data_IF_451259028458
#
_entry.id   IF_451259028458
#
_cell.length_a   1.000
_cell.length_b   1.000
_cell.length_c   1.000
_cell.angle_alpha   90.00
_cell.angle_beta   90.00
_cell.angle_gamma   90.00
#
_symmetry.space_group_name_H-M   'P 1'
#
loop_
_entity.id
_entity.type
_entity.pdbx_description
1 polymer ?
#
# COMPACT_ATOMS: atom_id res chain seq x y z
N UNK A 1 -4.26 -81.73 -4.74
CA UNK A 1 -4.47 -80.90 -3.57
C UNK A 1 -4.39 -79.76 -4.11
N UNK A 2 -4.83 -78.10 -3.84
CA UNK A 2 -4.42 -76.97 -4.62
C UNK A 2 -2.79 -76.13 -4.30
N UNK A 3 -2.35 -76.18 -5.31
CA UNK A 3 -1.35 -75.25 -5.30
C UNK A 3 -1.28 -73.78 -4.64
N UNK A 4 -0.13 -73.67 -3.84
CA UNK A 4 0.01 -72.09 -3.62
C UNK A 4 -0.71 -71.30 -4.48
N UNK A 5 -0.22 -71.34 -5.80
CA UNK A 5 -0.81 -70.40 -6.60
C UNK A 5 -2.30 -70.29 -6.77
N UNK A 6 -2.82 -71.45 -6.83
CA UNK A 6 -4.69 -71.55 -6.91
C UNK A 6 -4.84 -71.02 -5.53
N UNK A 7 -4.49 -71.12 -4.44
CA UNK A 7 -5.18 -70.45 -3.27
C UNK A 7 -5.05 -68.93 -2.89
N UNK A 8 -3.40 -68.68 -3.57
CA UNK A 8 -3.02 -67.22 -2.72
C UNK A 8 -3.58 -66.16 -4.00
N UNK A 9 -4.22 -66.57 -5.05
CA UNK A 9 -5.22 -65.80 -6.31
C UNK A 9 -6.13 -65.57 -5.69
N UNK A 10 -6.71 -66.13 -4.49
CA UNK A 10 -8.18 -66.17 -3.82
C UNK A 10 -7.81 -64.93 -3.18
N UNK A 11 -8.32 -63.70 -3.27
CA UNK A 11 -8.62 -62.58 -2.08
C UNK A 11 -9.30 -62.88 -0.83
N UNK A 12 -9.90 -63.43 -0.86
CA UNK A 12 -10.71 -63.88 0.05
C UNK A 12 -10.10 -64.85 1.53
N UNK A 13 -8.78 -65.65 0.83
CA UNK A 13 -8.03 -66.57 1.81
C UNK A 13 -7.05 -65.57 2.20
N UNK A 14 -6.64 -65.22 3.62
CA UNK A 14 -5.61 -64.97 4.18
C UNK A 14 -4.63 -65.70 5.22
N UNK A 15 -4.78 -67.03 5.38
CA UNK A 15 -3.81 -67.79 5.80
C UNK A 15 -4.24 -69.15 4.92
N UNK A 16 -2.98 -69.76 4.69
CA UNK A 16 -2.64 -71.30 4.37
C UNK A 16 -1.61 -71.69 4.41
N UNK A 17 -1.46 -72.87 4.07
CA UNK A 17 -0.52 -73.83 5.05
C UNK A 17 -0.15 -74.92 4.66
N UNK A 18 0.84 -75.45 4.12
CA UNK A 18 1.01 -76.81 3.71
C UNK A 18 2.32 -77.50 4.72
N UNK A 19 2.02 -79.26 5.17
CA UNK A 19 2.72 -80.02 5.34
C UNK A 19 3.71 -80.42 4.31
N UNK A 20 5.13 -80.15 5.23
CA UNK A 20 6.35 -81.01 4.23
C UNK A 20 6.19 -82.63 5.10
N UNK A 21 7.16 -83.00 3.88
CA UNK A 21 7.44 -84.47 4.12
C UNK A 21 8.77 -85.15 5.48
N UNK A 22 8.71 -84.30 6.05
CA UNK A 22 9.33 -84.37 7.42
C UNK A 22 8.42 -84.18 8.48
N UNK A 23 7.47 -84.02 8.30
CA UNK A 23 6.72 -83.22 9.24
C UNK A 23 6.36 -81.53 9.87
N UNK A 24 7.31 -81.21 9.00
CA UNK A 24 7.30 -79.14 9.04
C UNK A 24 5.88 -78.93 8.55
N UNK A 25 5.21 -77.65 9.13
CA UNK A 25 4.23 -77.19 8.30
C UNK A 25 4.97 -75.07 8.66
N UNK A 26 4.53 -75.37 7.01
CA UNK A 26 4.48 -74.37 6.41
C UNK A 26 3.70 -73.48 6.65
N UNK A 27 3.11 -72.22 7.21
CA UNK A 27 1.98 -71.62 7.28
C UNK A 27 2.23 -70.38 6.33
N UNK A 28 1.21 -69.60 5.36
CA UNK A 28 1.72 -68.60 4.94
C UNK A 28 0.14 -67.29 4.89
N UNK A 29 0.71 -66.17 5.68
CA UNK A 29 -0.14 -65.11 5.87
C UNK A 29 -0.16 -64.56 4.64
N UNK A 30 -1.15 -63.77 4.22
CA UNK A 30 -1.51 -62.92 3.59
C UNK A 30 -1.03 -61.56 4.27
N UNK A 31 -0.61 -60.48 4.14
CA UNK A 31 -0.01 -58.77 4.44
C UNK A 31 -0.22 -57.83 3.29
N UNK A 32 -0.42 -56.59 3.96
CA UNK A 32 -0.04 -55.55 2.72
C UNK A 32 1.19 -55.25 2.51
N UNK A 33 1.64 -55.36 1.32
CA UNK A 33 2.68 -55.05 1.23
C UNK A 33 3.77 -53.36 1.12
N UNK A 34 2.26 -52.53 0.54
CA UNK A 34 2.81 -51.22 0.68
C UNK A 34 1.33 -50.63 1.60
N UNK A 35 1.15 -49.21 0.96
CA UNK A 35 0.00 -48.54 1.43
C UNK A 35 -1.03 -49.16 1.08
N UNK A 36 -2.16 -49.72 2.17
CA UNK A 36 -3.36 -50.10 1.61
C UNK A 36 -4.13 -49.92 0.48
N UNK A 37 -3.93 -48.36 0.02
CA UNK A 37 -4.36 -48.07 -0.61
C UNK A 37 -4.21 -48.17 -2.12
N UNK A 38 -2.92 -49.52 -2.28
CA UNK A 38 -2.54 -49.93 -3.77
C UNK A 38 -3.06 -51.26 -3.85
N UNK A 39 -3.85 -52.07 -2.88
CA UNK A 39 -3.94 -53.69 -3.00
C UNK A 39 -2.88 -54.57 -3.15
N UNK A 40 -1.39 -54.12 -3.29
CA UNK A 40 -0.77 -55.09 -3.43
C UNK A 40 -0.45 -55.84 -2.41
N UNK A 41 -0.21 -56.94 -2.20
CA UNK A 41 -0.28 -57.86 -1.26
C UNK A 41 0.87 -58.74 -1.38
N UNK A 42 1.60 -59.12 0.18
CA UNK A 42 2.69 -60.35 0.30
C UNK A 42 2.19 -61.31 1.14
N UNK A 43 3.27 -62.14 1.64
CA UNK A 43 2.95 -63.07 2.28
C UNK A 43 3.97 -63.13 3.35
N UNK A 44 3.89 -63.48 4.58
CA UNK A 44 4.82 -63.60 5.89
C UNK A 44 4.51 -65.25 5.89
N UNK A 45 5.85 -65.84 5.94
CA UNK A 45 6.25 -67.47 6.18
C UNK A 45 6.30 -67.52 8.08
N UNK A 46 5.86 -68.36 8.19
CA UNK A 46 6.17 -69.45 9.82
C UNK A 46 6.09 -70.54 9.75
N UNK A 47 7.56 -71.11 10.15
CA UNK A 47 7.59 -72.90 10.30
C UNK A 47 7.55 -73.19 11.01
N UNK A 48 6.78 -74.52 11.60
CA UNK A 48 5.94 -74.97 12.92
C UNK A 48 6.43 -76.72 12.71
N UNK A 49 6.65 -76.86 13.82
CA UNK A 49 6.53 -78.53 13.71
C UNK A 49 5.49 -79.24 14.46
N UNK A 50 5.64 -80.52 14.47
CA UNK A 50 3.73 -81.30 14.99
C UNK A 50 4.49 -81.02 16.33
N UNK A 51 5.48 -80.99 16.75
CA UNK A 51 5.67 -80.68 18.47
C UNK A 51 5.32 -79.54 19.16
N UNK A 52 4.88 -78.30 18.26
CA UNK A 52 4.74 -76.96 18.61
C UNK A 52 6.20 -76.31 19.13
N UNK A 53 7.07 -76.86 18.25
CA UNK A 53 8.44 -76.25 18.49
C UNK A 53 8.17 -75.42 17.04
N UNK A 54 8.94 -74.09 16.94
CA UNK A 54 8.82 -73.03 16.27
C UNK A 54 10.45 -73.32 16.18
N UNK A 55 11.29 -73.43 14.75
CA UNK A 55 12.51 -73.53 14.63
C UNK A 55 12.24 -72.23 13.51
N UNK A 56 12.46 -70.55 13.99
CA UNK A 56 12.53 -69.37 12.74
C UNK A 56 13.67 -69.21 12.09
N UNK A 57 15.23 -70.38 12.12
CA UNK A 57 16.21 -70.29 11.89
C UNK A 57 16.10 -70.56 10.22
N UNK A 58 15.03 -71.45 9.78
CA UNK A 58 14.97 -71.62 8.42
C UNK A 58 14.19 -71.16 7.40
N UNK A 59 13.48 -69.91 7.60
CA UNK A 59 12.78 -69.26 7.11
C UNK A 59 13.47 -68.05 6.70
N UNK A 60 13.65 -67.42 5.64
CA UNK A 60 14.64 -66.11 5.14
C UNK A 60 14.15 -64.75 6.22
N UNK A 61 14.67 -64.46 7.02
CA UNK A 61 14.33 -63.20 7.93
C UNK A 61 14.88 -62.53 7.24
N UNK A 62 14.43 -60.72 7.10
CA UNK A 62 15.35 -59.89 7.09
C UNK A 62 16.04 -59.42 7.86
N UNK A 63 17.34 -58.92 8.08
CA UNK A 63 18.33 -58.07 9.22
C UNK A 63 18.63 -57.01 8.97
N UNK A 64 17.95 -56.34 10.49
CA UNK A 64 18.26 -54.72 10.97
C UNK A 64 19.36 -55.18 11.21
N UNK A 65 20.01 -53.60 11.07
CA UNK A 65 21.64 -52.89 11.84
C UNK A 65 21.74 -53.12 12.87
N UNK A 66 20.59 -53.29 13.88
CA UNK A 66 20.84 -53.79 15.35
C UNK A 66 20.90 -54.87 15.54
N UNK A 67 21.35 -56.03 14.30
CA UNK A 67 21.22 -57.34 14.84
C UNK A 67 19.73 -57.80 15.00
N UNK A 68 18.90 -57.15 15.06
CA UNK A 68 17.39 -57.98 15.00
C UNK A 68 16.83 -58.39 13.68
N UNK A 69 15.97 -59.84 13.66
CA UNK A 69 15.29 -60.61 12.98
C UNK A 69 14.25 -59.97 12.50
N UNK A 70 13.54 -59.94 11.50
CA UNK A 70 12.25 -59.21 10.72
C UNK A 70 12.04 -60.25 9.83
N UNK A 71 10.70 -60.50 10.23
CA UNK A 71 9.82 -61.13 9.06
C UNK A 71 9.70 -60.32 7.56
N UNK A 72 10.12 -61.31 6.37
CA UNK A 72 10.44 -60.94 5.26
C UNK A 72 9.48 -61.02 4.88
N UNK A 73 8.35 -59.84 3.95
CA UNK A 73 7.27 -60.04 3.39
C UNK A 73 7.46 -60.73 1.66
N UNK A 74 7.59 -61.83 1.36
CA UNK A 74 7.18 -62.69 -0.08
C UNK A 74 6.45 -61.99 -0.86
N UNK A 75 6.78 -62.25 -2.25
CA UNK A 75 5.81 -62.37 -2.84
C UNK A 75 5.42 -63.81 -3.66
N UNK A 76 4.20 -63.29 -4.38
CA UNK A 76 3.43 -64.97 -4.96
C UNK A 76 4.56 -66.31 -5.34
N UNK A 77 5.62 -65.75 -6.11
CA UNK A 77 6.52 -66.62 -6.36
C UNK A 77 7.29 -66.61 -6.17
N UNK A 78 7.97 -65.67 -4.92
CA UNK A 78 8.69 -65.82 -3.78
C UNK A 78 8.54 -67.52 -3.33
N UNK A 79 6.94 -67.59 -2.63
CA UNK A 79 6.69 -67.92 -2.11
C UNK A 79 6.63 -69.81 -2.82
N UNK A 80 5.73 -69.62 -3.76
CA UNK A 80 6.17 -70.55 -5.43
C UNK A 80 7.40 -71.49 -5.09
N UNK A 81 8.44 -70.14 -5.12
CA UNK A 81 9.55 -70.95 -5.52
C UNK A 81 10.09 -71.72 -4.09
N UNK A 82 10.18 -71.46 -3.29
CA UNK A 82 9.94 -71.67 -1.99
C UNK A 82 9.62 -73.15 -1.63
N UNK A 83 8.14 -73.26 -1.90
CA UNK A 83 7.25 -74.25 -1.61
C UNK A 83 7.47 -75.72 -2.37
N UNK A 84 8.18 -75.37 -3.66
CA UNK A 84 8.61 -76.76 -4.89
C UNK A 84 10.41 -77.06 -4.48
N UNK A 85 10.96 -75.75 -4.08
CA UNK A 85 12.29 -76.30 -3.66
C UNK A 85 12.44 -77.08 -2.04
N UNK A 86 11.31 -76.71 -1.28
CA UNK A 86 11.14 -77.46 -0.26
C UNK A 86 9.97 -78.11 0.19
N UNK A 87 9.60 -78.84 -1.18
CA UNK A 87 8.67 -79.79 -0.83
C UNK A 87 7.17 -79.60 -0.18
N UNK A 88 6.81 -79.00 -0.17
CA UNK A 88 5.19 -78.40 0.12
C UNK A 88 4.55 -78.06 -0.91
N UNK A 89 3.94 -78.99 -1.45
CA UNK A 89 3.12 -79.46 -2.39
C UNK A 89 1.23 -79.19 -2.04
N UNK A 90 1.11 -79.55 -0.55
CA UNK A 90 -0.44 -79.53 -0.53
C UNK A 90 -1.25 -78.50 0.52
N UNK A 91 -1.08 -77.64 -0.05
CA UNK A 91 -1.56 -76.27 0.31
C UNK A 91 -3.46 -76.39 1.06
N UNK A 92 -3.25 -75.87 2.12
CA UNK A 92 -4.63 -76.12 2.52
C UNK A 92 -5.56 -74.95 3.28
N UNK A 93 -7.11 -74.53 3.31
CA UNK A 93 -6.93 -72.86 3.68
C UNK A 93 -7.06 -72.67 5.26
N UNK A 94 -6.41 -72.08 6.20
CA UNK A 94 -6.41 -72.20 7.54
C UNK A 94 -4.90 -72.26 8.09
N UNK A 95 -4.88 -72.67 9.27
CA UNK A 95 -3.43 -72.72 10.16
C UNK A 95 -3.22 -73.87 11.01
N UNK A 96 -2.25 -74.44 11.41
CA UNK A 96 -2.10 -75.70 12.27
C UNK A 96 -1.38 -75.12 13.26
N UNK A 97 -2.41 -75.50 13.99
CA UNK A 97 -2.19 -75.18 16.09
C UNK A 97 -2.15 -76.45 17.08
N UNK A 98 -1.40 -76.42 17.46
CA UNK A 98 -1.78 -77.93 18.57
C UNK A 98 -2.31 -79.51 18.24
N UNK A 99 -1.94 -79.67 17.13
CA UNK A 99 -2.18 -81.05 16.44
C UNK A 99 -3.52 -80.60 15.95
N UNK A 100 -4.28 -80.00 15.48
CA UNK A 100 -5.42 -80.19 15.31
C UNK A 100 -5.40 -78.90 13.99
N UNK A 101 -6.04 -79.41 12.86
CA UNK A 101 -6.27 -78.46 12.00
C UNK A 101 -7.38 -77.28 12.29
N UNK A 102 -7.15 -76.08 12.04
CA UNK A 102 -8.22 -74.99 12.35
C UNK A 102 -8.52 -74.44 10.79
N UNK A 103 -9.55 -75.29 10.30
CA UNK A 103 -9.89 -74.21 8.99
C UNK A 103 -10.36 -72.85 9.60
N UNK A 104 -9.63 -71.82 8.69
CA UNK A 104 -10.27 -70.81 8.74
C UNK A 104 -11.73 -70.74 7.75
N UNK A 105 -12.65 -70.48 8.64
CA UNK A 105 -14.34 -70.49 8.30
C UNK A 105 -14.06 -69.27 7.13
N UNK A 106 -14.52 -68.79 5.95
CA UNK A 106 -14.35 -68.17 5.01
C UNK A 106 -15.19 -67.09 6.07
N UNK A 107 -14.78 -66.10 6.43
CA UNK A 107 -14.97 -64.60 7.00
C UNK A 107 -16.13 -64.57 6.25
N UNK A 108 -17.11 -64.76 6.86
CA UNK A 108 -18.89 -64.92 5.63
C UNK A 108 -19.82 -64.20 6.78
N UNK A 109 -18.91 -63.87 8.15
CA UNK A 109 -19.84 -62.43 8.69
C UNK A 109 -19.45 -61.66 7.82
N UNK A 110 -19.85 -60.90 7.37
CA UNK A 110 -20.16 -58.80 7.36
C UNK A 110 -19.08 -58.57 8.61
N UNK A 111 -18.30 -58.81 8.64
CA UNK A 111 -17.83 -57.59 9.58
C UNK A 111 -18.65 -56.13 9.43
N UNK A 112 -19.19 -55.54 9.87
CA UNK A 112 -20.37 -54.87 9.97
C UNK A 112 -18.93 -53.31 9.42
N UNK A 113 -18.07 -53.52 8.89
CA UNK A 113 -16.89 -52.65 8.59
C UNK A 113 -17.74 -51.39 7.93
N UNK A 114 -18.83 -51.33 7.40
CA UNK A 114 -19.65 -50.51 6.93
C UNK A 114 -19.84 -49.60 7.87
N UNK A 115 -20.59 -50.26 8.81
CA UNK A 115 -20.96 -48.85 10.15
C UNK A 115 -19.58 -48.60 10.78
N UNK A 116 -18.33 -49.40 10.63
CA UNK A 116 -17.57 -48.27 11.70
C UNK A 116 -16.52 -47.83 11.00
N UNK A 117 -16.47 -48.35 9.60
CA UNK A 117 -15.32 -47.28 8.47
C UNK A 117 -16.66 -45.96 8.51
N UNK A 118 -18.06 -46.03 9.19
CA UNK A 118 -18.74 -45.07 8.33
C UNK A 118 -18.80 -43.93 9.49
N UNK A 119 -18.42 -44.89 11.12
CA UNK A 119 -18.68 -44.13 12.39
C UNK A 119 -17.01 -42.97 12.70
N UNK A 120 -16.30 -44.14 11.76
CA UNK A 120 -14.88 -43.40 11.97
C UNK A 120 -14.58 -41.90 10.82
N UNK A 121 -15.38 -41.85 9.63
CA UNK A 121 -15.45 -41.63 8.44
C UNK A 121 -16.24 -40.05 9.44
N UNK A 122 -17.21 -40.30 9.95
CA UNK A 122 -18.19 -39.37 10.63
C UNK A 122 -17.27 -38.74 11.74
N UNK A 123 -16.58 -39.29 12.56
CA UNK A 123 -15.86 -38.59 13.78
C UNK A 123 -14.79 -38.11 12.97
N UNK A 124 -14.02 -38.16 12.19
CA UNK A 124 -13.12 -37.68 10.83
C UNK A 124 -13.63 -36.48 9.98
N UNK A 125 -14.51 -36.57 10.02
CA UNK A 125 -15.40 -35.22 9.31
C UNK A 125 -15.79 -34.41 10.41
N UNK A 126 -16.44 -34.72 11.59
CA UNK A 126 -16.05 -33.54 12.46
C UNK A 126 -15.00 -33.14 13.26
N UNK A 127 -14.16 -33.56 13.23
CA UNK A 127 -12.91 -32.95 13.91
C UNK A 127 -12.04 -32.32 12.59
N UNK A 128 -12.11 -32.49 11.15
CA UNK A 128 -11.73 -31.25 10.36
C UNK A 128 -12.36 -30.44 10.35
N UNK A 129 -13.88 -30.47 10.14
CA UNK A 129 -14.96 -29.12 9.98
C UNK A 129 -14.77 -28.81 11.85
N UNK A 130 -14.48 -28.85 12.87
CA UNK A 130 -13.79 -28.14 13.84
C UNK A 130 -12.35 -28.02 13.46
N UNK A 131 -11.94 -27.76 13.03
CA UNK A 131 -9.98 -28.14 12.92
C UNK A 131 -10.36 -26.85 11.77
N UNK A 132 -11.44 -26.76 10.64
CA UNK A 132 -11.92 -25.84 9.95
C UNK A 132 -12.21 -24.32 10.31
N UNK A 133 -13.34 -24.62 11.93
CA UNK A 133 -13.79 -23.42 12.07
C UNK A 133 -12.79 -22.84 12.79
N UNK A 134 -12.05 -23.37 13.66
CA UNK A 134 -10.84 -22.79 14.86
C UNK A 134 -9.54 -22.17 14.07
N UNK A 135 -9.31 -22.72 12.59
CA UNK A 135 -8.48 -22.43 11.57
C UNK A 135 -9.02 -20.99 10.98
N UNK A 136 -10.71 -20.85 10.77
CA UNK A 136 -11.54 -20.18 10.19
C UNK A 136 -11.63 -18.97 11.42
N UNK A 137 -11.37 -18.94 12.35
CA UNK A 137 -11.71 -17.92 13.76
C UNK A 137 -10.36 -17.16 13.44
N UNK A 138 -9.13 -17.88 14.09
CA UNK A 138 -8.32 -17.33 13.96
C UNK A 138 -7.01 -16.44 12.54
N UNK A 139 -8.26 -17.07 11.73
CA UNK A 139 -7.16 -16.41 10.67
C UNK A 139 -8.54 -14.60 10.55
N UNK A 140 -9.56 -14.88 10.75
CA UNK A 140 -10.22 -13.84 11.08
C UNK A 140 -9.98 -12.57 12.21
N UNK A 141 -10.02 -13.07 13.35
CA UNK A 141 -8.92 -12.34 14.52
C UNK A 141 -8.04 -11.80 13.84
N UNK A 142 -6.72 -12.62 13.14
CA UNK A 142 -5.53 -11.82 12.76
C UNK A 142 -5.68 -11.17 11.80
N UNK A 143 -6.82 -10.99 11.19
CA UNK A 143 -7.18 -9.81 9.45
C UNK A 143 -7.80 -8.83 10.70
N UNK A 144 -8.81 -9.20 11.47
CA UNK A 144 -9.03 -7.66 12.21
C UNK A 144 -8.37 -6.69 12.87
N UNK A 145 -7.30 -7.35 13.73
CA UNK A 145 -6.10 -7.02 14.10
C UNK A 145 -5.09 -6.14 13.65
N UNK A 146 -4.72 -6.90 12.33
CA UNK A 146 -3.90 -5.90 11.04
C UNK A 146 -4.83 -5.28 10.39
N UNK A 147 -5.83 -5.18 10.25
CA UNK A 147 -6.61 -3.88 9.45
C UNK A 147 -6.85 -3.03 10.37
N UNK A 148 -6.90 -3.08 11.75
CA UNK A 148 -7.07 -2.25 12.44
C UNK A 148 -5.59 -1.83 12.90
N UNK A 149 -4.08 -2.41 13.20
CA UNK A 149 -3.73 -1.53 13.23
C UNK A 149 -3.14 -0.95 11.43
N UNK A 150 -3.47 -1.12 10.74
CA UNK A 150 -2.83 -0.13 9.25
C UNK A 150 -3.63 0.91 9.48
N UNK A 151 -5.12 0.82 9.95
CA UNK A 151 -6.04 1.75 9.82
C UNK A 151 -5.72 3.00 11.17
N UNK A 152 -4.91 2.54 11.98
CA UNK A 152 -4.49 3.54 13.20
C UNK A 152 -3.30 3.97 12.74
N UNK A 153 -2.63 3.19 11.64
CA UNK A 153 -1.02 3.92 11.45
C UNK A 153 -1.23 4.78 10.20
N UNK A 154 -2.26 4.18 9.33
CA UNK A 154 -2.73 5.43 8.18
C UNK A 154 -3.36 6.96 9.11
N UNK A 155 -4.05 6.86 10.13
CA UNK A 155 -4.68 7.64 10.77
C UNK A 155 -3.53 8.52 11.82
N UNK A 156 -2.59 8.09 12.03
CA UNK A 156 -1.16 8.72 12.75
C UNK A 156 -0.51 9.88 12.31
N UNK A 157 0.14 8.96 10.43
CA UNK A 157 0.67 9.74 9.66
C UNK A 157 -0.25 10.53 8.94
N UNK A 158 -1.52 10.58 8.50
CA UNK A 158 -2.22 11.57 7.58
C UNK A 158 -2.70 12.36 9.11
N UNK A 159 -2.80 12.65 10.45
CA UNK A 159 -3.27 13.18 11.58
C UNK A 159 -2.19 14.42 11.51
N UNK A 160 -0.81 14.40 11.47
CA UNK A 160 0.16 14.91 11.48
C UNK A 160 0.18 15.93 9.98
N UNK A 161 -0.35 15.62 9.13
CA UNK A 161 -0.03 16.21 7.89
C UNK A 161 -1.31 17.34 8.22
N UNK A 162 -2.53 16.88 8.26
CA UNK A 162 -4.08 17.40 8.93
C UNK A 162 -3.74 18.58 9.46
N UNK A 163 -2.98 18.47 10.80
CA UNK A 163 -2.69 19.70 11.93
C UNK A 163 -1.63 20.80 11.21
N UNK A 164 -0.79 19.73 10.03
CA UNK A 164 0.65 20.94 9.42
C UNK A 164 -0.44 21.53 8.36
N UNK A 165 -1.46 21.04 7.45
CA UNK A 165 -2.03 22.47 6.68
C UNK A 165 -3.33 23.03 7.14
N UNK A 166 -3.51 22.62 8.45
CA UNK A 166 -4.60 23.81 9.21
C UNK A 166 -3.64 25.18 9.31
N UNK A 167 -1.67 24.90 10.46
CA UNK A 167 -1.13 25.90 10.43
C UNK A 167 -0.99 26.14 9.26
N UNK A 168 -0.51 25.82 8.06
CA UNK A 168 -0.04 26.82 6.67
C UNK A 168 -0.69 27.25 6.26
N UNK A 169 -2.86 26.90 6.45
CA UNK A 169 -3.73 28.27 6.04
C UNK A 169 -3.82 28.94 7.08
N UNK A 170 -3.83 28.96 8.42
CA UNK A 170 -3.81 30.33 9.67
C UNK A 170 -2.62 31.03 8.96
N UNK A 171 -1.79 30.26 8.57
CA UNK A 171 -0.32 31.39 8.25
C UNK A 171 -0.56 32.15 7.11
N UNK A 172 -1.36 31.58 6.13
CA UNK A 172 -1.37 32.07 5.08
C UNK A 172 -2.58 33.33 4.89
N UNK A 173 -3.81 32.96 5.74
CA UNK A 173 -4.81 34.07 6.04
C UNK A 173 -4.45 35.08 7.19
N UNK A 174 -3.42 34.96 7.90
CA UNK A 174 -2.54 35.67 8.62
C UNK A 174 -2.31 36.77 7.81
N UNK A 175 -1.26 36.45 7.08
CA UNK A 175 -0.58 37.27 6.04
C UNK A 175 -1.12 38.15 4.59
N UNK A 176 -2.26 37.22 4.33
CA UNK A 176 -3.44 37.64 3.33
C UNK A 176 -4.13 39.18 4.36
N UNK A 177 -4.51 38.60 5.61
CA UNK A 177 -5.22 40.02 6.12
C UNK A 177 -4.13 41.08 6.58
N UNK A 178 -2.93 40.84 6.76
CA UNK A 178 -1.72 42.20 6.91
C UNK A 178 -1.68 42.69 5.42
N UNK A 179 -2.07 42.26 5.11
CA UNK A 179 -1.50 42.74 3.33
C UNK A 179 -2.63 43.94 2.86
N UNK A 180 -3.90 43.24 3.45
CA UNK A 180 -5.46 43.53 3.44
C UNK A 180 -5.21 45.23 3.74
N UNK A 181 -4.66 44.75 5.07
CA UNK A 181 -4.53 46.52 6.34
C UNK A 181 -3.27 47.54 5.84
N UNK A 182 -1.90 46.85 4.66
CA UNK A 182 -1.30 48.06 4.15
C UNK A 182 -1.56 48.47 3.40
N UNK A 183 -2.51 47.84 2.25
CA UNK A 183 -3.13 48.09 0.89
C UNK A 183 -4.22 49.32 1.65
N UNK A 184 -4.79 49.11 2.75
CA UNK A 184 -6.02 49.77 3.51
C UNK A 184 -5.03 51.37 3.39
N UNK A 185 -4.00 51.42 4.53
CA UNK A 185 -3.20 52.13 4.83
C UNK A 185 -3.15 53.30 3.03
N UNK A 186 -1.94 52.69 2.69
CA UNK A 186 -1.56 53.20 1.36
C UNK A 186 -3.22 54.17 0.78
N UNK A 187 -3.87 53.34 0.69
CA UNK A 187 -5.39 54.00 0.35
C UNK A 187 -5.68 55.41 1.08
N UNK A 188 -5.83 55.31 2.22
CA UNK A 188 -6.10 56.47 2.98
C UNK A 188 -4.60 57.33 2.83
N UNK A 189 -3.36 57.01 2.73
CA UNK A 189 -2.05 57.76 2.88
C UNK A 189 -2.37 58.76 1.18
N UNK A 190 -2.98 58.01 -0.02
CA UNK A 190 -3.03 58.29 -0.69
C UNK A 190 -4.41 59.60 -1.32
N UNK A 191 -5.74 59.36 -0.35
CA UNK A 191 -6.72 60.07 -0.08
C UNK A 191 -5.50 61.63 0.02
N UNK A 192 -5.42 61.28 1.48
CA UNK A 192 -4.69 62.57 2.27
C UNK A 192 -4.04 63.41 1.35
N UNK A 193 -2.82 62.37 0.44
CA UNK A 193 -2.07 63.45 -0.43
C UNK A 193 -2.72 63.71 -1.45
N UNK A 194 -3.73 63.39 -2.26
CA UNK A 194 -4.81 63.97 -3.51
C UNK A 194 -5.73 64.91 -3.12
N UNK A 195 -6.51 65.03 -1.26
CA UNK A 195 -6.50 65.95 -0.54
C UNK A 195 -5.57 67.20 -0.64
N UNK A 196 -4.24 66.78 -0.08
CA UNK A 196 -3.40 68.25 0.13
C UNK A 196 -3.12 68.62 -1.44
N UNK A 197 -2.77 68.22 -2.33
CA UNK A 197 -2.27 68.52 -3.86
C UNK A 197 -3.38 68.93 -4.85
N UNK A 198 -4.55 68.37 -4.20
CA UNK A 198 -6.07 69.91 -4.41
C UNK A 198 -5.88 70.99 -3.89
N UNK A 199 -5.87 70.62 -2.73
CA UNK A 199 -5.83 72.20 -2.07
C UNK A 199 -4.53 72.79 -2.27
N UNK A 200 -3.40 72.64 -2.52
CA UNK A 200 -2.30 73.31 -3.20
C UNK A 200 -2.64 74.26 -4.71
N UNK A 201 -3.07 72.95 -5.55
CA UNK A 201 -3.43 73.23 -6.99
C UNK A 201 -4.92 74.64 -7.08
N UNK A 202 -5.77 74.56 -5.56
CA UNK A 202 -6.68 75.39 -5.94
C UNK A 202 -6.06 76.74 -4.98
N UNK A 203 -5.01 76.55 -4.53
CA UNK A 203 -4.46 77.99 -3.33
C UNK A 203 -3.45 78.57 -4.70
N UNK A 204 -2.81 78.09 -5.34
CA UNK A 204 -2.30 78.42 -7.20
C UNK A 204 -3.08 79.30 -7.83
N UNK A 205 -4.46 78.76 -8.17
CA UNK A 205 -4.95 78.97 -8.66
C UNK A 205 -5.73 80.39 -8.01
N UNK A 206 -5.88 80.69 -7.26
CA UNK A 206 -6.17 81.59 -6.37
C UNK A 206 -5.22 82.67 -6.18
N UNK A 207 -3.90 82.69 -5.95
CA UNK A 207 -3.28 83.31 -6.03
C UNK A 207 -2.96 83.91 -7.57
N UNK A 208 -2.73 83.20 -8.54
CA UNK A 208 -2.70 83.32 -10.09
C UNK A 208 -4.07 84.75 -9.90
N UNK A 209 -5.09 84.44 -10.13
CA UNK A 209 -6.17 85.43 -9.33
C UNK A 209 -6.04 86.58 -9.14
N UNK A 210 -5.61 86.84 -8.09
CA UNK A 210 -5.44 87.86 -7.14
C UNK A 210 -4.38 89.02 -8.11
N UNK A 211 -3.29 87.94 -8.63
CA UNK A 211 -2.60 88.72 -9.21
C UNK A 211 -2.56 89.18 -10.33
N UNK A 212 -3.33 88.96 -10.57
CA UNK A 212 -4.33 89.33 -12.39
C UNK A 212 -4.84 90.45 -11.89
N UNK A 213 -6.05 90.54 -11.27
CA UNK A 213 -6.70 91.27 -10.42
C UNK A 213 -6.33 92.76 -10.57
N UNK A 214 -4.99 92.48 -9.54
CA UNK A 214 -4.11 93.79 -9.18
C UNK A 214 -2.87 94.14 -10.31
N UNK A 215 -2.62 93.00 -11.49
CA UNK A 215 -2.36 93.95 -12.51
C UNK A 215 -3.34 94.63 -13.27
N UNK A 216 -4.46 94.29 -13.48
CA UNK A 216 -5.40 94.68 -14.18
C UNK A 216 -5.49 96.21 -13.42
N UNK A 217 -5.79 96.48 -12.43
CA UNK A 217 -6.31 97.58 -11.14
C UNK A 217 -4.84 98.93 -11.65
N UNK A 218 -3.57 97.95 -11.74
CA UNK A 218 -2.19 98.74 -11.86
C UNK A 218 -2.51 99.26 -13.31
N UNK A 219 -2.75 98.54 -14.29
CA UNK A 219 -2.92 99.21 -16.23
C UNK A 219 -3.74 100.14 -15.82
N UNK A 220 -4.96 99.63 -16.00
CA UNK A 220 -6.37 101.09 -15.78
C UNK A 220 -5.58 102.10 -14.92
N UNK A 221 -4.88 102.42 -13.48
CA UNK A 221 -4.50 103.40 -13.24
C UNK A 221 -3.63 104.39 -14.37
N UNK A 222 -2.04 103.10 -14.84
CA UNK A 222 -1.36 103.82 -15.55
C UNK A 222 -1.89 104.50 -17.15
N UNK A 223 -3.54 103.54 -17.71
CA UNK A 223 -4.36 103.78 -18.79
C UNK A 223 -4.71 105.54 -18.41
N UNK A 224 -5.17 105.95 -17.46
CA UNK A 224 -5.80 107.07 -17.05
C UNK A 224 -5.11 108.39 -16.47
N UNK A 225 -4.00 108.10 -16.90
CA UNK A 225 -2.84 109.58 -16.09
C UNK A 225 -2.19 109.61 -17.52
N UNK A 226 -2.20 108.70 -18.63
CA UNK A 226 -1.24 109.10 -19.35
C UNK A 226 -2.41 110.24 -21.15
N UNK A 227 -0.84 111.16 -21.11
CA UNK A 227 -1.76 112.29 -22.14
C UNK A 227 -1.42 111.29 -23.84
N UNK A 228 -2.63 111.47 -24.69
CA UNK A 228 -3.02 110.74 -25.49
C UNK A 228 -2.37 110.15 -26.74
N UNK A 229 -0.91 111.00 -27.03
CA UNK A 229 0.26 110.34 -27.67
C UNK A 229 1.14 110.00 -27.21
N UNK A 230 1.45 110.17 -25.75
CA UNK A 230 2.29 109.24 -25.04
C UNK A 230 1.59 108.05 -24.96
N UNK A 231 -0.10 107.69 -24.53
CA UNK A 231 -0.91 106.92 -24.12
C UNK A 231 -0.37 105.79 -25.55
N UNK A 232 -0.44 106.11 -26.74
CA UNK A 232 -0.20 105.57 -28.29
C UNK A 232 0.95 104.44 -28.27
N UNK A 233 2.42 104.97 -27.65
CA UNK A 233 3.64 104.68 -28.03
C UNK A 233 3.89 103.71 -26.58
N UNK A 234 3.08 104.15 -25.14
CA UNK A 234 3.41 103.02 -24.03
C UNK A 234 2.57 101.97 -24.31
N UNK A 235 1.73 102.07 -25.25
CA UNK A 235 0.28 101.08 -25.84
C UNK A 235 1.00 100.15 -26.52
N UNK A 236 1.79 100.74 -27.68
CA UNK A 236 2.64 99.81 -28.89
C UNK A 236 3.78 99.01 -27.67
N UNK A 237 4.48 99.74 -26.28
CA UNK A 237 5.77 98.83 -25.64
C UNK A 237 4.69 98.01 -24.78
N UNK A 238 3.86 98.36 -24.38
CA UNK A 238 2.88 97.73 -23.29
C UNK A 238 2.02 96.67 -23.77
N UNK A 239 2.13 96.21 -25.07
CA UNK A 239 1.55 95.42 -25.78
C UNK A 239 2.21 94.61 -26.38
N UNK A 240 3.58 94.89 -26.52
CA UNK A 240 4.94 94.30 -26.89
C UNK A 240 5.37 93.44 -25.56
N UNK A 241 5.08 93.94 -24.47
CA UNK A 241 5.77 93.44 -23.27
C UNK A 241 4.39 92.38 -22.63
N UNK A 242 3.29 92.39 -22.83
CA UNK A 242 1.92 91.84 -23.15
C UNK A 242 2.14 90.27 -23.95
N UNK A 243 2.30 90.39 -24.84
CA UNK A 243 3.15 89.18 -25.77
C UNK A 243 4.41 88.77 -25.04
N UNK A 244 4.71 89.23 -24.74
CA UNK A 244 6.30 88.73 -24.03
C UNK A 244 5.72 87.62 -22.56
N UNK A 245 5.24 88.58 -21.64
CA UNK A 245 4.22 87.81 -20.83
C UNK A 245 3.70 87.00 -20.96
N UNK A 246 2.86 86.67 -21.88
CA UNK A 246 2.03 85.36 -22.96
C UNK A 246 3.21 84.45 -23.04
N UNK A 247 3.86 85.06 -23.97
CA UNK A 247 5.01 83.98 -24.33
C UNK A 247 5.94 83.50 -22.97
N UNK A 248 5.87 83.72 -21.88
CA UNK A 248 6.64 83.47 -21.01
C UNK A 248 5.55 82.56 -20.03
N UNK A 249 4.05 82.77 -20.01
CA UNK A 249 3.23 81.83 -19.43
C UNK A 249 2.94 81.14 -20.03
N UNK A 250 3.17 80.42 -21.47
CA UNK A 250 3.33 79.26 -22.68
C UNK A 250 4.16 78.31 -22.26
N UNK A 251 5.26 79.03 -21.89
CA UNK A 251 6.70 78.57 -21.44
C UNK A 251 6.77 78.03 -19.89
N UNK A 252 5.79 78.67 -19.56
CA UNK A 252 5.49 78.28 -17.75
C UNK A 252 5.05 77.32 -17.49
N UNK A 253 4.09 77.48 -18.82
CA UNK A 253 2.34 76.21 -18.84
C UNK A 253 2.75 74.96 -19.29
N UNK A 254 4.25 75.02 -20.48
CA UNK A 254 5.00 74.20 -20.75
C UNK A 254 5.50 73.23 -19.74
N UNK A 255 6.64 73.66 -18.92
CA UNK A 255 7.45 73.31 -18.19
C UNK A 255 6.95 73.14 -16.91
N UNK A 256 5.31 73.35 -16.58
CA UNK A 256 4.51 72.65 -15.59
C UNK A 256 3.94 71.00 -16.05
N UNK A 257 3.34 71.24 -17.23
CA UNK A 257 2.62 69.70 -17.88
C UNK A 257 4.22 68.64 -18.11
N UNK A 258 5.60 69.19 -18.03
CA UNK A 258 6.78 69.12 -18.35
C UNK A 258 7.12 67.83 -16.90
N UNK A 259 6.97 69.01 -15.75
CA UNK A 259 7.49 68.65 -14.56
C UNK A 259 6.49 67.42 -14.22
N UNK A 260 5.05 68.15 -14.29
CA UNK A 260 3.91 66.90 -14.20
C UNK A 260 4.35 65.87 -14.39
N UNK A 261 4.44 65.44 -16.27
CA UNK A 261 4.59 64.10 -16.29
C UNK A 261 5.63 63.13 -16.40
N UNK A 262 6.82 64.31 -15.63
CA UNK A 262 7.90 63.92 -14.99
C UNK A 262 7.68 62.98 -14.00
N UNK A 263 6.73 63.70 -12.93
CA UNK A 263 6.04 63.59 -11.39
C UNK A 263 5.79 61.93 -11.85
N UNK A 264 4.40 62.17 -13.16
CA UNK A 264 3.72 60.92 -12.89
C UNK A 264 4.75 59.79 -13.44
N UNK A 265 5.62 59.93 -14.29
CA UNK A 265 6.50 58.87 -14.74
C UNK A 265 7.58 58.09 -12.85
N UNK A 266 7.58 59.23 -12.53
CA UNK A 266 8.51 58.89 -11.65
C UNK A 266 7.41 58.25 -10.23
N UNK A 267 6.58 58.52 -10.02
CA UNK A 267 5.20 57.99 -9.41
C UNK A 267 5.10 56.47 -9.57
N UNK A 268 4.76 56.32 -11.04
CA UNK A 268 4.27 54.59 -11.52
C UNK A 268 5.69 53.47 -11.50
N UNK A 269 7.03 54.38 -11.45
CA UNK A 269 8.00 53.77 -11.60
C UNK A 269 8.53 53.07 -9.84
N UNK A 270 7.79 54.33 -9.31
CA UNK A 270 8.05 54.05 -7.52
C UNK A 270 7.05 52.99 -7.25
N UNK A 271 6.14 52.81 -7.58
CA UNK A 271 4.81 52.19 -7.93
C UNK A 271 4.96 50.91 -8.07
N UNK A 272 5.81 50.70 -9.24
CA UNK A 272 6.18 49.48 -10.19
C UNK A 272 7.33 48.91 -8.80
N UNK A 273 8.50 49.37 -8.63
CA UNK A 273 9.61 48.96 -7.65
C UNK A 273 9.29 48.76 -6.69
N UNK A 274 7.75 49.02 -6.01
CA UNK A 274 7.29 48.55 -4.95
C UNK A 274 6.96 46.83 -5.14
N UNK A 275 5.58 47.30 -6.18
CA UNK A 275 5.06 46.21 -6.55
C UNK A 275 5.67 44.60 -6.87
N UNK A 276 7.25 44.72 -8.16
CA UNK A 276 7.36 43.91 -8.49
C UNK A 276 8.05 42.96 -7.76
N UNK A 277 8.39 43.40 -6.70
CA UNK A 277 9.69 42.42 -5.56
C UNK A 277 8.27 41.48 -4.52
N UNK A 278 7.51 42.51 -4.61
CA UNK A 278 6.46 41.41 -3.85
C UNK A 278 5.68 40.90 -4.46
N UNK A 279 5.40 41.02 -5.68
CA UNK A 279 4.75 39.84 -6.60
C UNK A 279 6.01 38.77 -6.89
N UNK A 280 7.28 39.03 -7.36
CA UNK A 280 8.22 37.87 -7.04
C UNK A 280 8.81 37.23 -6.05
N UNK A 281 8.39 37.63 -4.81
CA UNK A 281 8.43 37.28 -3.16
C UNK A 281 7.27 35.97 -3.64
N UNK A 282 5.98 36.38 -3.51
CA UNK A 282 4.99 36.20 -3.69
C UNK A 282 4.98 34.56 -4.45
N UNK A 283 5.46 35.04 -5.80
CA UNK A 283 5.56 33.77 -6.46
C UNK A 283 6.68 33.12 -6.21
N UNK A 284 7.56 33.13 -5.83
CA UNK A 284 8.64 32.59 -5.12
C UNK A 284 8.55 31.60 -3.94
N UNK A 285 7.55 31.61 -3.00
CA UNK A 285 6.76 31.17 -2.07
C UNK A 285 5.85 30.21 -2.53
N UNK A 286 5.27 30.66 -3.47
CA UNK A 286 4.17 29.80 -4.14
C UNK A 286 4.78 28.55 -4.70
N UNK A 287 6.11 28.71 -5.49
CA UNK A 287 7.07 27.79 -5.64
C UNK A 287 7.35 26.74 -4.78
N UNK A 288 7.81 27.13 -3.76
CA UNK A 288 8.44 26.58 -2.67
C UNK A 288 7.55 25.90 -2.04
N UNK A 289 6.48 26.16 -1.79
CA UNK A 289 5.42 25.38 -1.39
C UNK A 289 4.78 24.23 -2.19
N UNK A 290 4.76 24.64 -3.54
CA UNK A 290 4.53 23.58 -4.64
C UNK A 290 5.43 22.21 -4.45
N UNK A 291 6.35 22.45 -4.53
CA UNK A 291 7.87 22.05 -4.50
C UNK A 291 7.96 21.07 -3.38
N UNK A 292 7.78 21.82 -2.01
CA UNK A 292 7.45 21.16 -0.89
C UNK A 292 6.46 19.63 -0.51
N UNK A 293 5.21 20.26 -1.33
CA UNK A 293 4.22 19.60 -1.02
C UNK A 293 4.22 18.16 -2.31
N UNK A 294 5.11 18.51 -3.33
CA UNK A 294 5.23 17.28 -4.10
C UNK A 294 6.14 16.19 -3.13
N UNK A 295 7.69 16.85 -2.72
CA UNK A 295 8.07 15.73 -1.99
C UNK A 295 7.44 15.33 -0.80
N UNK A 296 6.88 15.91 -0.30
CA UNK A 296 6.19 15.29 0.63
C UNK A 296 4.75 14.30 0.55
N UNK A 297 4.51 14.49 -0.91
CA UNK A 297 3.96 13.64 -1.34
C UNK A 297 4.05 12.49 -1.87
N UNK A 298 5.56 12.72 -2.20
CA UNK A 298 6.43 11.18 -2.81
C UNK A 298 6.73 10.74 -1.68
N UNK A 299 7.31 11.27 -0.44
CA UNK A 299 7.75 10.40 0.38
C UNK A 299 6.63 9.53 1.34
N UNK A 300 5.94 10.25 1.08
CA UNK A 300 4.36 9.75 1.85
C UNK A 300 3.95 8.26 0.79
N UNK A 301 4.00 8.61 0.06
CA UNK A 301 3.92 7.43 -1.62
C UNK A 301 5.01 6.41 -1.10
N UNK A 302 6.23 6.64 -1.20
CA UNK A 302 7.34 5.65 -1.36
C UNK A 302 7.38 5.01 0.09
N UNK A 303 7.35 5.52 1.43
CA UNK A 303 6.97 5.15 2.58
C UNK A 303 5.96 4.08 2.54
N UNK A 304 4.51 4.11 1.87
CA UNK A 304 3.69 3.47 2.33
C UNK A 304 4.03 2.14 0.94
N UNK A 305 4.48 2.34 -0.24
CA UNK A 305 5.16 1.31 -0.78
C UNK A 305 5.91 0.44 -0.79
N UNK A 306 6.77 1.21 0.73
CA UNK A 306 7.99 0.40 1.32
C UNK A 306 6.91 -0.83 2.66
N UNK A 307 6.63 -0.04 3.30
CA UNK A 307 5.59 -1.00 4.12
C UNK A 307 4.83 -1.64 3.45
N UNK A 308 4.08 -1.90 2.51
CA UNK A 308 3.68 -2.41 1.78
C UNK A 308 4.03 -3.99 1.35
N UNK A 309 4.94 -3.48 0.64
CA UNK A 309 6.12 -4.61 0.32
C UNK A 309 6.68 -5.62 1.53
N UNK A 310 6.92 -4.37 2.66
CA UNK A 310 7.23 -5.47 3.90
C UNK A 310 5.63 -6.37 4.26
N UNK A 311 5.07 -6.04 4.47
CA UNK A 311 3.68 -6.76 4.81
C UNK A 311 3.81 -7.62 4.02
N UNK A 312 3.44 -7.68 2.70
CA UNK A 312 3.35 -8.75 1.67
C UNK A 312 4.43 -10.10 1.76
N UNK A 313 5.78 -9.26 2.24
CA UNK A 313 7.28 -10.24 2.64
C UNK A 313 6.79 -10.66 3.53
N UNK A 314 6.05 -10.66 4.34
CA UNK A 314 6.41 -11.37 5.78
C UNK A 314 5.07 -12.05 5.75
N UNK A 315 3.52 -11.84 4.78
CA UNK A 315 2.32 -12.60 4.38
C UNK A 315 3.42 -14.02 4.01
N UNK A 316 4.21 -13.56 2.94
CA UNK A 316 4.85 -15.06 1.99
C UNK A 316 5.69 -15.79 3.22
N UNK A 317 6.28 -15.32 3.95
CA UNK A 317 6.93 -16.32 4.63
C UNK A 317 5.98 -17.16 5.35
N UNK A 318 5.19 -16.48 6.14
CA UNK A 318 4.01 -17.25 6.48
C UNK A 318 3.17 -18.56 6.32
N UNK A 319 2.86 -18.38 4.68
CA UNK A 319 2.59 -19.39 3.76
C UNK A 319 3.72 -20.23 3.29
N UNK A 320 4.71 -20.31 4.07
CA UNK A 320 5.80 -21.35 3.26
C UNK A 320 6.30 -21.98 4.27
N UNK A 321 5.38 -22.26 5.55
CA UNK A 321 6.00 -22.83 7.21
C UNK A 321 4.74 -23.57 7.33
#
# INVERSE_FOLDING_TARGET
MPTFKELSSQSAISVIYSQGNNGTILTAIKVPRDDVRLEKWGWILSLSYKDGSASQDEIFMLQGDNGQQYSKIFTSDEVGNYSEKHRYYAWEVGYYSQMNKIQSRRNTAPLDTDVLQKEMLQETLQNILGYQEELTKTVQDKLVVQNQNLTDEVYKQFSSHVARFAEIESQFSSHYQESQNKLNTISESMEDFTEKSTGAYDNINKINQERNDLLMDAIEKLVDQMPSAIYSKMKADFDLSLNNIDQQLDTMDGELKLQLGQLQIKTSKTVEDMLVPLVDESQHQLLELDKFIREQATQSYDNLTEHLRATLKDQRSVWKN
#
